data_IF_548269554406
#
_entry.id   IF_548269554406
#
_cell.length_a   1.000
_cell.length_b   1.000
_cell.length_c   1.000
_cell.angle_alpha   90.00
_cell.angle_beta   90.00
_cell.angle_gamma   90.00
#
_symmetry.space_group_name_H-M   'P 1'
#
loop_
_entity.id
_entity.type
_entity.pdbx_description
1 polymer ?
#
# COMPACT_ATOMS: atom_id res chain seq x y z
N UNK A 1 0.52 -19.49 4.08
CA UNK A 1 0.47 -17.85 5.19
C UNK A 1 -0.32 -16.79 4.27
N UNK A 2 -0.48 -16.21 4.87
CA UNK A 2 -1.01 -15.02 4.65
C UNK A 2 0.33 -14.03 4.19
N UNK A 3 0.37 -13.38 3.88
CA UNK A 3 1.40 -12.40 3.54
C UNK A 3 2.61 -12.66 2.89
N UNK A 4 2.72 -13.76 2.35
CA UNK A 4 4.00 -14.41 2.00
C UNK A 4 4.11 -13.89 0.04
N UNK A 5 2.92 -14.06 0.07
CA UNK A 5 2.95 -13.29 -1.95
C UNK A 5 3.50 -11.66 -1.84
N UNK A 6 2.88 -10.84 -0.42
CA UNK A 6 3.28 -9.22 -0.87
C UNK A 6 4.68 -9.51 -0.05
N UNK A 7 5.64 -10.71 0.27
CA UNK A 7 6.14 -9.82 1.10
C UNK A 7 7.83 -11.10 0.27
N UNK A 8 7.48 -12.29 -0.86
CA UNK A 8 8.31 -12.32 -2.07
C UNK A 8 7.90 -11.28 -3.33
N UNK A 9 7.16 -10.45 -3.27
CA UNK A 9 6.99 -9.04 -4.07
C UNK A 9 7.78 -8.09 -3.66
N UNK A 10 7.49 -7.93 -2.27
CA UNK A 10 8.76 -7.32 -1.60
C UNK A 10 10.36 -7.04 -1.84
N UNK A 11 10.50 -8.37 -2.00
CA UNK A 11 11.99 -8.86 -2.36
C UNK A 11 12.72 -8.66 -3.68
N UNK A 12 11.63 -9.52 -4.47
CA UNK A 12 11.78 -8.78 -6.35
C UNK A 12 11.77 -7.60 -6.49
N UNK A 13 11.02 -6.66 -5.40
CA UNK A 13 11.11 -5.13 -5.51
C UNK A 13 12.52 -4.43 -5.33
N UNK A 14 12.97 -5.04 -3.99
CA UNK A 14 14.17 -4.79 -3.62
C UNK A 14 15.16 -4.79 -4.33
N UNK A 15 15.40 -6.45 -4.96
CA UNK A 15 16.16 -6.62 -5.74
C UNK A 15 16.21 -6.12 -6.95
N UNK A 16 15.37 -5.72 -7.83
CA UNK A 16 15.40 -4.75 -8.68
C UNK A 16 15.75 -3.53 -8.48
N UNK A 17 15.67 -2.81 -7.35
CA UNK A 17 16.36 -1.31 -7.16
C UNK A 17 17.21 -1.85 -6.20
N UNK A 18 18.35 -2.15 -6.43
CA UNK A 18 19.33 -2.99 -5.25
C UNK A 18 20.21 -1.68 -5.60
N UNK A 19 20.22 -1.02 -7.14
CA UNK A 19 21.49 0.07 -7.63
C UNK A 19 20.94 1.21 -6.79
N UNK A 20 19.55 1.35 -6.25
CA UNK A 20 19.36 2.92 -5.39
C UNK A 20 19.54 2.67 -4.06
N UNK A 21 19.87 1.76 -3.68
CA UNK A 21 20.39 1.24 -2.18
C UNK A 21 21.89 1.13 -2.24
N UNK A 22 22.61 1.04 -2.99
CA UNK A 22 23.71 1.11 -3.79
C UNK A 22 24.31 2.35 -3.78
N UNK A 23 23.62 3.35 -4.07
CA UNK A 23 23.62 4.79 -4.49
C UNK A 23 23.20 5.73 -2.67
N UNK A 24 23.09 5.20 -1.72
CA UNK A 24 23.04 5.12 -0.25
C UNK A 24 21.53 5.93 -0.14
N UNK A 25 20.52 5.90 -0.82
CA UNK A 25 19.05 5.83 -0.65
C UNK A 25 18.29 5.20 -0.11
N UNK A 26 17.22 5.39 0.79
CA UNK A 26 16.61 4.97 1.62
C UNK A 26 15.56 4.16 0.37
N UNK A 27 15.39 2.58 0.05
CA UNK A 27 14.30 2.21 -0.15
C UNK A 27 13.63 1.04 0.32
N UNK A 28 11.98 1.59 0.10
CA UNK A 28 11.56 0.59 0.80
C UNK A 28 10.60 0.21 -0.03
N UNK A 29 10.57 -1.35 -0.21
CA UNK A 29 9.01 -1.97 -1.00
C UNK A 29 7.89 -2.20 -0.09
N UNK A 30 6.88 -1.31 -0.84
CA UNK A 30 5.41 -1.55 0.00
C UNK A 30 4.62 -2.47 -1.17
N UNK A 31 4.45 -3.18 -0.58
CA UNK A 31 3.59 -4.84 -1.19
C UNK A 31 2.52 -4.96 -0.27
N UNK A 32 1.58 -5.07 -0.98
CA UNK A 32 0.34 -5.95 -0.92
C UNK A 32 -0.21 -6.73 -1.30
N UNK A 33 -0.84 -8.01 -0.45
CA UNK A 33 -1.74 -9.12 -0.90
C UNK A 33 -3.39 -8.42 -1.64
N UNK A 34 -3.64 -8.91 -2.53
CA UNK A 34 -5.07 -8.60 -2.80
C UNK A 34 -5.98 -8.54 -1.76
N UNK A 35 -6.07 -9.68 -0.60
CA UNK A 35 -7.00 -9.15 0.58
C UNK A 35 -6.48 -8.97 1.83
N UNK A 36 -5.39 -8.08 1.58
CA UNK A 36 -4.53 -6.62 2.55
C UNK A 36 -3.86 -7.04 3.24
N UNK A 37 -3.13 -8.33 3.21
CA UNK A 37 -1.23 -8.26 3.93
C UNK A 37 -0.69 -7.81 3.35
N UNK A 38 0.20 -6.65 3.93
CA UNK A 38 1.17 -6.16 3.80
C UNK A 38 2.27 -7.05 4.21
N UNK A 39 3.59 -6.60 3.38
CA UNK A 39 4.57 -7.03 3.75
C UNK A 39 5.43 -6.56 5.15
N UNK A 40 5.83 -7.35 5.66
CA UNK A 40 6.57 -7.03 6.74
C UNK A 40 7.63 -5.69 7.42
N UNK A 41 7.93 -5.17 5.88
CA UNK A 41 8.85 -3.51 6.15
C UNK A 41 8.21 -2.40 6.32
N UNK A 42 7.00 -3.02 5.06
CA UNK A 42 5.81 -1.44 5.26
C UNK A 42 5.10 -1.41 6.22
N UNK A 43 4.64 -2.42 6.66
CA UNK A 43 3.66 -2.49 8.41
C UNK A 43 4.45 -1.99 9.21
N UNK A 44 5.88 -2.18 9.48
CA UNK A 44 6.61 -1.56 10.53
C UNK A 44 6.88 0.18 9.82
N UNK A 45 7.17 0.41 8.72
CA UNK A 45 7.39 1.80 8.10
C UNK A 45 5.67 2.38 8.59
N UNK A 46 4.64 2.24 8.37
CA UNK A 46 3.40 3.15 8.53
C UNK A 46 3.25 3.22 9.49
N UNK A 47 3.46 1.88 10.52
CA UNK A 47 3.30 2.09 12.06
C UNK A 47 4.44 3.26 12.79
N UNK A 48 5.50 2.86 12.26
CA UNK A 48 6.34 4.23 13.07
C UNK A 48 6.04 5.53 12.62
N UNK A 49 6.00 5.34 10.95
CA UNK A 49 5.26 7.11 10.80
C UNK A 49 4.10 7.64 11.37
N UNK A 50 3.05 6.89 11.55
CA UNK A 50 1.82 7.02 12.22
C UNK A 50 1.47 7.23 13.45
N UNK A 51 2.89 6.59 14.50
CA UNK A 51 3.41 7.26 15.86
C UNK A 51 3.93 8.48 15.83
N UNK A 52 4.47 8.59 14.64
CA UNK A 52 5.17 9.99 14.88
C UNK A 52 4.34 11.37 14.38
N UNK A 53 3.64 10.75 12.96
CA UNK A 53 2.04 11.61 13.67
C UNK A 53 0.97 11.88 14.12
N UNK A 54 1.20 10.96 15.28
CA UNK A 54 0.18 10.80 16.14
C UNK A 54 1.09 12.27 17.58
N UNK A 55 2.14 12.15 17.70
CA UNK A 55 3.28 12.84 18.64
C UNK A 55 3.10 14.07 17.73
N UNK A 56 3.63 14.42 16.25
CA UNK A 56 3.49 15.77 15.50
C UNK A 56 2.22 16.56 15.73
N UNK A 57 1.38 15.79 15.76
CA UNK A 57 -0.15 16.32 15.30
C UNK A 57 -0.75 16.38 17.15
N UNK A 58 -0.50 16.34 17.69
CA UNK A 58 -1.40 15.70 19.13
C UNK A 58 -2.57 15.41 18.68
N UNK A 59 -3.27 14.45 17.87
CA UNK A 59 -4.45 13.66 17.90
C UNK A 59 -4.04 12.59 17.82
N UNK A 60 -4.41 11.67 18.90
CA UNK A 60 -3.85 9.86 19.00
C UNK A 60 -4.85 9.07 17.83
N UNK A 61 -6.00 9.99 16.73
CA UNK A 61 -6.63 8.91 15.54
C UNK A 61 -5.57 9.09 14.87
N UNK A 62 -4.46 10.33 14.71
CA UNK A 62 -4.15 10.32 13.20
C UNK A 62 -3.37 9.37 12.59
N UNK A 63 -2.69 8.04 13.39
CA UNK A 63 -2.33 7.19 12.71
C UNK A 63 -3.85 6.15 12.23
N UNK A 64 -4.25 5.95 13.00
CA UNK A 64 -5.44 5.42 12.56
C UNK A 64 -6.18 5.96 10.98
N UNK A 65 -6.59 6.87 11.09
CA UNK A 65 -6.84 7.55 9.72
C UNK A 65 -6.15 7.87 9.06
N UNK A 66 -4.65 7.51 9.26
CA UNK A 66 -3.61 7.24 8.07
C UNK A 66 -3.78 5.73 7.44
N UNK A 67 -3.76 4.75 8.64
CA UNK A 67 -3.54 3.29 8.07
C UNK A 67 -5.22 3.31 7.40
N UNK A 68 -6.46 3.87 7.55
CA UNK A 68 -7.44 3.50 7.17
C UNK A 68 -7.35 4.60 5.26
N UNK A 69 -7.10 5.49 5.20
CA UNK A 69 -6.78 6.50 3.68
C UNK A 69 -5.88 5.38 2.76
N UNK A 70 -4.66 4.53 3.68
CA UNK A 70 -3.92 3.53 2.44
C UNK A 70 -4.43 2.73 2.18
N UNK A 71 -5.65 1.92 3.08
CA UNK A 71 -6.19 1.06 2.93
C UNK A 71 -7.66 1.18 1.63
N UNK A 72 -7.81 2.62 2.05
CA UNK A 72 -9.03 2.38 1.33
C UNK A 72 -8.39 3.14 0.23
N UNK A 73 -7.34 3.64 -0.50
CA UNK A 73 -6.69 3.97 -1.94
C UNK A 73 -6.39 2.02 -2.02
N UNK A 74 -5.76 1.32 -1.54
CA UNK A 74 -5.79 -0.14 -1.65
C UNK A 74 -7.10 -0.75 -2.39
N UNK A 75 -7.97 -0.59 -1.89
CA UNK A 75 -9.20 -1.57 -2.51
C UNK A 75 -9.62 -0.38 -3.28
N UNK A 76 -9.48 0.67 -3.74
CA UNK A 76 -10.12 1.26 -4.86
C UNK A 76 -9.18 0.83 -5.50
N UNK A 77 -8.13 0.61 -6.02
CA UNK A 77 -6.73 0.35 -6.97
C UNK A 77 -7.24 -1.29 -7.50
N UNK A 78 -7.52 -2.13 -5.80
CA UNK A 78 -8.22 -3.31 -6.56
C UNK A 78 -9.41 -2.93 -7.59
N UNK A 79 -10.57 -3.01 -6.81
CA UNK A 79 -11.37 -2.33 -7.30
C UNK A 79 -11.49 -2.07 -9.02
N UNK A 80 -10.22 -1.15 -9.16
CA UNK A 80 -10.33 -0.63 -10.50
C UNK A 80 -9.31 -1.47 -11.22
N UNK A 81 -8.54 -2.19 -11.11
CA UNK A 81 -8.20 -3.34 -11.85
C UNK A 81 -9.18 -4.50 -12.10
N UNK A 82 -10.26 -5.05 -10.48
CA UNK A 82 -11.27 -5.36 -11.61
C UNK A 82 -11.86 -5.08 -12.37
N UNK A 83 -12.43 -3.94 -12.29
CA UNK A 83 -13.15 -3.55 -13.48
C UNK A 83 -12.20 -3.15 -14.69
N UNK A 84 -11.23 -3.07 -14.71
CA UNK A 84 -10.52 -3.23 -16.59
C UNK A 84 -10.36 -4.29 -16.88
N UNK A 85 -11.34 -5.24 -15.83
CA UNK A 85 -11.50 -6.28 -16.90
C UNK A 85 -12.70 -7.19 -17.97
N UNK A 86 -13.95 -5.94 -17.46
CA UNK A 86 -14.92 -5.89 -18.38
C UNK A 86 -15.17 -5.08 -19.52
N UNK A 87 -15.75 -5.78 -20.18
CA UNK A 87 -16.43 -4.58 -22.00
C UNK A 87 -16.63 -3.18 -20.98
N UNK A 88 -15.92 -2.42 -21.77
CA UNK A 88 -16.41 -0.79 -21.41
C UNK A 88 -17.74 -0.50 -21.75
N UNK A 89 -18.90 -0.25 -20.59
CA UNK A 89 -20.38 0.27 -20.63
C UNK A 89 -20.18 1.23 -19.66
N UNK A 90 -21.07 1.89 -20.59
CA UNK A 90 -21.80 3.43 -19.93
C UNK A 90 -22.09 3.14 -17.80
N UNK A 91 -22.47 2.08 -17.56
CA UNK A 91 -23.14 2.02 -16.24
C UNK A 91 -21.38 2.00 -15.10
N UNK A 92 -20.14 1.23 -15.89
CA UNK A 92 -19.06 0.93 -15.20
C UNK A 92 -18.39 2.19 -15.13
N UNK A 93 -18.26 3.34 -16.33
CA UNK A 93 -17.86 4.44 -15.83
C UNK A 93 -17.94 5.03 -14.93
N UNK A 94 -19.21 5.28 -14.19
CA UNK A 94 -19.69 6.19 -13.06
C UNK A 94 -19.32 5.67 -11.50
N UNK A 95 -18.77 3.94 -11.57
CA UNK A 95 -18.29 3.41 -10.50
C UNK A 95 -16.90 3.70 -10.43
N UNK A 96 -16.19 4.07 -11.49
CA UNK A 96 -14.71 4.67 -11.31
C UNK A 96 -14.47 5.98 -10.63
N UNK A 97 -15.65 6.88 -10.78
CA UNK A 97 -15.40 8.03 -10.27
C UNK A 97 -15.35 7.96 -8.88
N UNK A 98 -15.96 7.18 -8.03
CA UNK A 98 -16.54 7.56 -6.29
C UNK A 98 -15.36 7.10 -5.76
#
# INVERSE_FOLDING_TARGET
MAGQVAENAAIRKCNKYKTIVDQNYQFLAFAVETLGPWNNSARNFVNELGHRMMVATGDARSKQFFIQHITLAIQRGNAASVMGTFSPSAAMEKIFLL
#
